data_IF_327372559748
#
_entry.id   IF_327372559748
#
_cell.length_a   1.000
_cell.length_b   1.000
_cell.length_c   1.000
_cell.angle_alpha   90.00
_cell.angle_beta   90.00
_cell.angle_gamma   90.00
#
_symmetry.space_group_name_H-M   'P 1'
#
loop_
_entity.id
_entity.type
_entity.pdbx_description
1 polymer ?
#
# COMPACT_ATOMS: atom_id res chain seq x y z
N UNK A 1 14.70 8.76 11.94
CA UNK A 1 15.22 8.18 11.16
C UNK A 1 16.53 9.18 10.24
N UNK A 2 15.63 9.78 9.25
CA UNK A 2 16.15 10.97 8.95
C UNK A 2 17.39 11.68 9.48
N UNK A 3 17.01 12.71 10.37
CA UNK A 3 17.19 13.58 11.20
C UNK A 3 18.39 12.67 12.24
N UNK A 4 17.61 11.52 12.65
CA UNK A 4 18.96 10.90 14.07
C UNK A 4 20.41 9.93 13.50
N UNK A 5 20.09 9.28 12.42
CA UNK A 5 20.89 8.32 11.26
C UNK A 5 21.36 8.51 10.74
N UNK A 6 20.40 9.13 9.33
CA UNK A 6 20.81 9.43 7.95
C UNK A 6 21.92 10.88 7.92
N UNK A 7 21.24 11.52 9.20
CA UNK A 7 21.81 12.68 9.12
C UNK A 7 21.35 13.99 8.00
N UNK A 8 20.44 13.85 7.47
CA UNK A 8 19.54 15.10 6.95
C UNK A 8 18.92 16.01 7.73
N UNK A 9 19.54 17.15 7.08
CA UNK A 9 19.07 18.64 7.84
C UNK A 9 17.74 18.63 8.22
N UNK A 10 17.49 19.24 9.77
CA UNK A 10 16.15 19.59 10.06
C UNK A 10 15.10 20.07 9.18
N UNK A 11 13.90 19.89 8.84
CA UNK A 11 13.13 20.17 7.90
C UNK A 11 13.30 19.88 6.35
N UNK A 12 14.13 19.25 6.57
CA UNK A 12 14.81 19.23 4.73
C UNK A 12 14.58 17.44 4.20
N UNK A 13 13.71 16.58 4.80
CA UNK A 13 13.88 15.37 4.80
C UNK A 13 12.11 14.87 3.44
N UNK A 14 12.60 14.39 3.06
CA UNK A 14 11.62 14.00 1.94
C UNK A 14 11.27 12.49 1.61
N UNK A 15 10.27 12.17 1.42
CA UNK A 15 9.61 10.71 0.52
C UNK A 15 9.24 10.68 -0.41
N UNK A 16 9.47 10.51 -1.57
CA UNK A 16 9.68 9.67 -2.46
C UNK A 16 8.28 8.84 -2.57
N UNK A 17 6.76 9.08 -3.18
CA UNK A 17 5.72 8.17 -3.60
C UNK A 17 5.42 8.01 -4.98
N UNK A 18 4.03 7.32 -5.27
CA UNK A 18 3.56 7.29 -6.78
C UNK A 18 2.65 7.92 -6.81
N UNK A 19 2.67 8.42 -7.86
CA UNK A 19 1.67 8.88 -8.72
C UNK A 19 0.28 7.75 -8.55
N UNK A 20 -0.87 7.82 -8.55
CA UNK A 20 -1.95 7.22 -7.97
C UNK A 20 -2.57 6.50 -6.73
N UNK A 21 -1.39 6.83 -6.04
CA UNK A 21 -1.83 6.27 -4.53
C UNK A 21 -2.67 6.68 -3.61
N UNK A 22 -2.77 5.92 -2.72
CA UNK A 22 -4.05 5.94 -1.50
C UNK A 22 -2.99 5.34 0.02
N UNK A 23 -2.73 6.65 0.39
CA UNK A 23 -1.86 6.21 1.78
C UNK A 23 -2.98 6.52 2.62
N UNK A 24 -4.33 6.68 2.66
CA UNK A 24 -5.27 7.55 3.65
C UNK A 24 -6.17 9.06 3.38
N UNK A 25 -6.20 9.56 4.26
CA UNK A 25 -6.87 11.06 4.32
C UNK A 25 -6.37 11.60 5.30
N UNK A 26 -5.55 11.50 5.97
CA UNK A 26 -4.53 12.68 7.19
C UNK A 26 -4.00 13.71 6.17
N UNK A 27 -3.86 15.34 6.23
CA UNK A 27 -3.58 16.31 5.55
C UNK A 27 -2.13 15.94 5.25
N UNK A 28 -1.28 15.67 6.23
CA UNK A 28 0.26 15.24 5.45
C UNK A 28 0.19 14.23 4.52
N UNK A 29 -1.10 13.27 4.29
CA UNK A 29 -0.55 12.14 3.23
C UNK A 29 -1.42 12.47 2.22
N UNK A 30 -3.09 13.26 2.22
CA UNK A 30 -3.39 13.89 1.05
C UNK A 30 -2.65 14.64 0.13
N UNK A 31 -1.88 15.81 0.89
CA UNK A 31 -0.80 16.58 0.39
C UNK A 31 -0.24 15.95 -1.05
N UNK A 32 0.17 14.62 -1.29
CA UNK A 32 0.61 14.18 -1.88
C UNK A 32 0.14 12.90 -2.93
N UNK A 33 -1.42 13.32 -2.30
CA UNK A 33 -2.31 12.87 -3.98
C UNK A 33 -2.00 13.58 -4.86
N UNK A 34 -2.50 12.88 -6.21
CA UNK A 34 -3.18 13.11 -7.35
C UNK A 34 -4.51 12.92 -7.47
N UNK A 35 -5.73 12.54 -6.70
CA UNK A 35 -6.43 12.42 -6.58
C UNK A 35 -7.16 13.68 -6.27
N UNK A 36 -8.08 14.47 -6.99
CA UNK A 36 -8.39 16.01 -6.66
C UNK A 36 -9.77 15.74 -6.05
N UNK A 37 -10.31 15.03 -5.73
CA UNK A 37 -11.53 14.41 -4.89
C UNK A 37 -10.96 14.65 -3.27
N UNK A 38 -9.94 13.91 -3.52
CA UNK A 38 -9.33 14.06 -1.79
C UNK A 38 -8.41 14.74 -1.76
N UNK A 39 -7.43 15.82 -2.59
CA UNK A 39 -6.78 16.83 -1.92
C UNK A 39 -7.84 17.99 -2.20
N UNK A 40 -8.40 18.49 -3.39
CA UNK A 40 -8.42 19.82 -3.59
C UNK A 40 -9.48 20.41 -2.79
N UNK A 41 -8.99 21.78 -2.11
CA UNK A 41 -9.54 22.72 -1.03
C UNK A 41 -9.28 21.94 0.50
N UNK A 42 -8.47 21.24 0.33
CA UNK A 42 -8.36 20.67 1.95
C UNK A 42 -6.93 21.17 2.54
N UNK A 43 -5.97 21.94 2.03
CA UNK A 43 -4.90 22.18 2.35
C UNK A 43 -5.13 23.68 3.39
N UNK A 44 -3.68 23.97 4.29
CA UNK A 44 -2.44 23.77 3.50
C UNK A 44 -1.75 22.42 3.71
N UNK A 45 -0.99 22.22 2.39
CA UNK A 45 0.02 21.06 2.58
C UNK A 45 1.24 20.99 3.39
N UNK A 46 1.82 20.29 3.68
CA UNK A 46 3.42 20.07 4.48
C UNK A 46 3.74 19.74 2.98
N UNK A 47 5.02 20.50 2.55
CA UNK A 47 6.27 19.96 2.19
C UNK A 47 6.75 18.48 2.01
N UNK A 48 7.95 17.95 1.23
CA UNK A 48 8.65 16.99 1.58
C UNK A 48 8.69 15.76 0.82
N UNK A 49 7.41 15.77 0.08
CA UNK A 49 6.75 14.89 -1.26
C UNK A 49 7.30 14.92 -2.34
N UNK A 50 7.55 14.08 -3.00
CA UNK A 50 8.06 13.90 -4.17
C UNK A 50 6.96 12.91 -5.25
N UNK A 51 6.40 13.03 -6.12
CA UNK A 51 5.95 11.62 -6.97
C UNK A 51 6.43 11.60 -8.08
N UNK A 52 6.14 10.33 -8.56
CA UNK A 52 7.03 9.57 -9.78
C UNK A 52 5.72 8.57 -10.31
N UNK A 53 5.71 8.58 -11.64
CA UNK A 53 4.83 7.01 -12.07
C UNK A 53 5.01 6.16 -11.24
N UNK A 54 4.12 5.39 -11.17
CA UNK A 54 3.57 4.09 -10.46
C UNK A 54 4.37 2.65 -11.51
N UNK A 55 5.36 2.02 -10.69
CA UNK A 55 5.86 0.92 -11.82
C UNK A 55 6.88 1.33 -12.64
N UNK A 56 7.69 2.74 -12.37
CA UNK A 56 8.71 2.78 -12.89
C UNK A 56 10.22 3.15 -11.75
N UNK A 57 10.47 2.40 -11.87
CA UNK A 57 12.01 1.79 -10.26
C UNK A 57 12.91 2.70 -10.90
N UNK A 58 13.47 3.46 -11.97
CA UNK A 58 14.32 4.08 -12.57
C UNK A 58 14.18 5.56 -11.72
N UNK A 59 12.48 6.12 -12.68
CA UNK A 59 11.84 7.20 -12.08
C UNK A 59 12.30 7.26 -10.60
N UNK A 60 12.03 6.53 -9.65
CA UNK A 60 12.20 6.38 -8.25
C UNK A 60 13.75 6.80 -7.92
N UNK A 61 14.41 5.46 -8.69
CA UNK A 61 16.26 6.02 -8.25
C UNK A 61 16.54 7.69 -9.16
N UNK A 62 16.26 7.60 -9.98
CA UNK A 62 16.03 9.41 -10.52
C UNK A 62 15.71 10.90 -9.34
N UNK A 63 14.81 9.86 -8.84
CA UNK A 63 14.26 11.19 -8.03
C UNK A 63 14.59 10.84 -6.22
N UNK A 64 15.43 10.05 -6.35
CA UNK A 64 16.33 10.19 -4.67
C UNK A 64 17.62 10.70 -4.38
N UNK A 65 17.40 11.94 -3.66
CA UNK A 65 19.09 12.67 -3.48
C UNK A 65 19.06 12.61 -1.98
N UNK A 66 19.98 13.44 -1.73
CA UNK A 66 21.10 13.51 -0.11
C UNK A 66 19.79 13.63 1.30
N UNK A 67 18.56 14.35 0.70
CA UNK A 67 17.41 14.33 1.42
C UNK A 67 16.75 13.21 1.52
N UNK A 68 16.61 12.37 0.74
CA UNK A 68 15.55 11.56 0.59
C UNK A 68 15.61 10.16 1.72
N UNK A 69 14.71 10.11 2.83
CA UNK A 69 15.01 9.23 3.47
C UNK A 69 14.34 8.72 3.47
N UNK A 70 13.01 7.93 2.26
CA UNK A 70 12.08 7.24 2.00
C UNK A 70 11.63 6.99 1.32
N UNK A 71 11.33 5.49 0.38
CA UNK A 71 10.30 5.61 -0.65
C UNK A 71 9.74 4.51 -0.25
N UNK A 72 7.96 5.30 -0.40
CA UNK A 72 6.78 4.76 0.02
C UNK A 72 5.78 4.09 -0.87
N UNK A 73 5.78 2.91 -1.30
CA UNK A 73 4.72 2.74 -2.41
C UNK A 73 3.84 1.65 -1.75
N UNK A 74 2.59 1.75 -2.41
CA UNK A 74 2.01 0.26 -2.39
C UNK A 74 2.57 -0.94 -2.94
N UNK A 75 2.64 -2.00 -2.60
CA UNK A 75 3.20 -2.84 -3.89
C UNK A 75 1.74 -3.32 -4.81
N UNK A 76 0.94 -2.65 -4.72
CA UNK A 76 -0.27 -2.79 -5.62
C UNK A 76 -1.35 -2.12 -5.16
N UNK A 77 -1.28 -0.83 -6.31
CA UNK A 77 -2.20 0.06 -6.00
C UNK A 77 -3.55 -0.47 -5.99
N UNK A 78 -4.11 -0.27 -4.80
CA UNK A 78 -5.63 -0.53 -4.48
C UNK A 78 -6.68 0.62 -5.27
N UNK A 79 -7.04 1.57 -4.75
CA UNK A 79 -8.01 2.54 -5.25
C UNK A 79 -7.80 2.76 -6.85
N UNK A 80 -6.45 3.29 -7.31
CA UNK A 80 -6.71 2.97 -8.50
C UNK A 80 -6.83 2.23 -9.64
N UNK A 81 -7.68 0.95 -8.88
CA UNK A 81 -8.26 -0.73 -9.62
C UNK A 81 -7.63 -1.06 -9.93
N UNK A 82 -6.62 -1.77 -8.72
CA UNK A 82 -5.96 -2.75 -8.56
C UNK A 82 -4.91 -3.30 -9.25
N UNK A 83 -3.88 -1.91 -9.46
CA UNK A 83 -2.84 -1.64 -10.53
C UNK A 83 -1.81 -2.81 -9.87
N UNK A 84 -1.25 -3.93 -10.41
CA UNK A 84 -0.31 -4.50 -10.59
C UNK A 84 0.88 -4.03 -11.14
N UNK A 85 2.18 -3.86 -10.53
CA UNK A 85 3.65 -3.22 -11.62
C UNK A 85 3.84 -4.27 -11.80
N UNK A 86 4.99 -3.86 -13.02
CA UNK A 86 5.50 -4.99 -13.65
C UNK A 86 6.51 -5.84 -13.06
N UNK A 87 6.62 -7.19 -13.04
CA UNK A 87 7.57 -7.64 -12.22
C UNK A 87 8.93 -7.54 -12.36
N UNK A 88 9.31 -7.96 -11.24
CA UNK A 88 10.37 -7.56 -10.78
C UNK A 88 10.67 -5.83 -10.53
N UNK A 89 10.02 -5.07 -9.83
CA UNK A 89 9.40 -4.12 -9.64
C UNK A 89 10.11 -3.79 -8.41
N UNK A 90 9.02 -4.16 -7.38
CA UNK A 90 9.37 -4.39 -5.61
C UNK A 90 10.65 -4.87 -5.51
N UNK A 91 11.60 -5.67 -6.52
CA UNK A 91 12.90 -6.24 -6.30
C UNK A 91 13.72 -4.82 -6.24
N UNK A 92 13.34 -4.34 -7.70
CA UNK A 92 14.55 -2.92 -8.04
C UNK A 92 14.15 -1.68 -7.46
N UNK A 93 12.86 -1.70 -6.70
CA UNK A 93 13.01 -0.87 -5.42
C UNK A 93 13.72 -0.75 -4.71
N UNK A 94 13.63 -2.49 -3.79
CA UNK A 94 14.76 -2.79 -3.12
C UNK A 94 16.00 -2.69 -3.49
N UNK A 95 16.75 -2.98 -4.22
CA UNK A 95 18.26 -2.58 -4.73
C UNK A 95 18.12 -1.25 -4.28
N UNK A 96 17.33 -0.24 -5.30
CA UNK A 96 17.42 1.07 -5.33
C UNK A 96 17.81 2.03 -3.89
N UNK A 97 16.91 1.45 -2.66
CA UNK A 97 16.82 1.92 -1.93
C UNK A 97 17.94 1.28 -1.15
N UNK A 98 18.49 0.04 -0.83
CA UNK A 98 19.80 -0.19 -0.19
C UNK A 98 20.42 0.74 -0.60
N UNK A 99 21.30 0.76 -2.28
CA UNK A 99 22.32 1.38 -2.95
C UNK A 99 22.44 2.81 -2.45
N UNK A 100 21.29 3.60 -2.24
CA UNK A 100 21.34 4.76 -2.00
C UNK A 100 20.71 5.20 -0.22
N UNK A 101 20.66 4.27 0.38
CA UNK A 101 20.89 4.18 1.70
C UNK A 101 19.37 5.29 2.37
N UNK A 102 18.03 4.47 1.62
CA UNK A 102 16.87 5.30 1.92
C UNK A 102 16.17 4.07 2.10
N UNK A 103 15.14 3.94 3.02
CA UNK A 103 14.23 3.32 3.89
C UNK A 103 13.04 2.75 2.74
N UNK A 104 12.91 1.46 2.72
CA UNK A 104 11.54 1.28 1.61
C UNK A 104 10.20 0.54 2.22
N UNK A 105 9.31 1.55 2.47
CA UNK A 105 8.19 1.58 3.05
C UNK A 105 7.20 0.77 2.53
N UNK A 106 6.73 -0.41 2.54
CA UNK A 106 5.30 -0.84 1.81
C UNK A 106 4.35 -0.52 2.71
N UNK A 107 3.35 0.00 2.10
CA UNK A 107 1.80 0.24 2.27
C UNK A 107 1.13 -1.26 2.11
N UNK A 108 1.15 -2.01 2.85
CA UNK A 108 0.74 -3.34 2.86
C UNK A 108 -0.81 -3.37 3.63
N UNK A 109 -1.75 -2.22 3.97
CA UNK A 109 -2.73 -1.91 4.21
C UNK A 109 -4.12 -2.59 3.37
N UNK A 110 -4.33 -2.55 2.51
CA UNK A 110 -5.03 -3.03 1.46
C UNK A 110 -4.47 -4.21 0.42
N UNK A 111 -3.31 -4.75 0.18
CA UNK A 111 -2.69 -5.47 -0.21
C UNK A 111 -2.30 -6.34 0.51
N UNK A 112 -1.32 -5.97 1.72
CA UNK A 112 -1.53 -7.58 3.05
C UNK A 112 -2.50 -8.74 3.55
N UNK A 113 -1.64 -9.18 4.49
CA UNK A 113 -2.54 -9.82 5.78
C UNK A 113 -3.74 -10.83 4.41
N UNK A 114 -2.82 -11.71 3.77
CA UNK A 114 -3.45 -12.57 2.65
C UNK A 114 -4.21 -12.30 1.64
N UNK A 115 -4.31 -10.93 1.28
CA UNK A 115 -5.50 -10.85 0.42
C UNK A 115 -5.07 -11.00 -0.65
N UNK A 116 -3.49 -11.00 -1.51
CA UNK A 116 -3.25 -11.82 -2.64
C UNK A 116 -3.05 -12.77 -2.98
N UNK A 117 -2.95 -13.77 -1.65
CA UNK A 117 -3.01 -15.12 -2.08
C UNK A 117 -0.96 -15.29 -1.25
N UNK A 118 -0.50 -14.55 -0.70
CA UNK A 118 0.61 -14.40 0.17
C UNK A 118 0.32 -13.72 1.79
N UNK A 119 1.12 -13.62 2.67
CA UNK A 119 1.00 -13.40 3.85
C UNK A 119 1.27 -11.45 3.38
N UNK A 120 2.15 -10.95 2.66
CA UNK A 120 2.58 -9.67 1.80
C UNK A 120 2.19 -9.45 0.09
N UNK A 121 2.26 -8.67 0.19
CA UNK A 121 2.03 -8.70 -1.64
C UNK A 121 3.33 -8.47 -1.66
N UNK A 122 4.61 -8.27 -0.96
CA UNK A 122 5.47 -8.07 -1.06
C UNK A 122 6.50 -9.35 -1.48
N UNK A 123 6.02 -10.21 -0.72
CA UNK A 123 6.35 -11.78 -0.67
C UNK A 123 6.35 -12.58 -2.00
N UNK A 124 5.41 -11.89 -2.89
CA UNK A 124 5.25 -12.36 -4.80
C UNK A 124 7.02 -11.99 -4.99
N UNK A 125 7.54 -11.34 -5.06
CA UNK A 125 8.77 -11.20 -5.23
C UNK A 125 10.03 -11.25 -4.35
N UNK A 126 9.86 -11.54 -3.13
CA UNK A 126 10.70 -12.43 -2.21
C UNK A 126 11.10 -11.10 -1.43
N UNK A 127 10.64 -9.98 -1.67
CA UNK A 127 11.35 -8.61 -1.02
C UNK A 127 10.41 -8.32 0.41
N UNK A 128 11.39 -8.21 1.40
CA UNK A 128 11.33 -7.68 2.76
C UNK A 128 11.95 -5.97 2.90
N UNK A 129 10.79 -4.86 2.54
CA UNK A 129 10.56 -3.76 3.14
C UNK A 129 11.69 -3.64 4.52
N UNK A 130 12.31 -2.47 4.85
CA UNK A 130 12.38 -1.82 6.05
C UNK A 130 11.50 -1.36 7.04
N UNK A 131 10.40 -1.37 6.33
CA UNK A 131 8.81 -0.74 7.18
C UNK A 131 7.64 -1.04 6.15
N UNK A 132 6.81 -2.11 7.08
CA UNK A 132 5.91 -2.29 6.88
C UNK A 132 4.28 -1.32 7.17
N UNK A 133 3.61 -0.75 6.84
CA UNK A 133 1.80 -0.45 7.42
C UNK A 133 0.98 -1.52 7.01
N UNK A 134 0.39 -1.64 8.10
CA UNK A 134 -0.63 -2.92 8.17
C UNK A 134 -1.70 -2.14 9.01
N UNK A 135 -2.87 -2.55 8.54
CA UNK A 135 -3.90 -1.94 8.83
C UNK A 135 -5.16 -3.03 8.16
N UNK A 136 -6.57 -2.34 8.14
CA UNK A 136 -7.59 -2.65 7.48
C UNK A 136 -7.78 -4.63 7.65
N UNK A 137 -7.45 -5.64 7.33
CA UNK A 137 -7.67 -6.92 7.65
C UNK A 137 -7.07 -7.27 8.65
N UNK A 138 -6.30 -6.09 9.62
CA UNK A 138 -5.26 -6.83 10.62
C UNK A 138 -6.58 -6.52 12.16
N UNK A 139 -7.62 -5.92 11.73
CA UNK A 139 -8.64 -5.75 12.55
C UNK A 139 -9.29 -6.49 12.58
N UNK A 140 -9.74 -7.49 11.68
CA UNK A 140 -10.79 -8.48 11.71
C UNK A 140 -11.78 -8.19 11.21
N UNK A 141 -12.21 -7.26 10.78
CA UNK A 141 -13.21 -7.02 10.75
C UNK A 141 -14.30 -6.53 12.02
N UNK A 142 -13.47 -6.82 13.17
CA UNK A 142 -14.31 -6.52 14.25
C UNK A 142 -13.93 -4.83 14.69
N UNK A 143 -12.27 -4.52 14.67
CA UNK A 143 -12.54 -3.00 15.28
C UNK A 143 -11.16 -2.61 14.26
N UNK A 144 -11.43 -1.25 14.35
CA UNK A 144 -10.27 -0.40 13.42
C UNK A 144 -8.59 -1.17 14.12
N UNK A 145 -7.73 -1.12 13.36
CA UNK A 145 -6.65 -1.06 14.04
C UNK A 145 -5.48 -1.20 12.72
N UNK A 146 -4.45 -0.20 13.35
CA UNK A 146 -3.00 -0.49 12.82
C UNK A 146 -1.76 -0.50 13.20
N UNK A 147 -0.76 -1.20 12.11
CA UNK A 147 0.34 -1.15 12.72
C UNK A 147 1.88 -0.27 12.01
N UNK A 148 2.78 -0.04 12.22
CA UNK A 148 3.82 0.27 11.98
C UNK A 148 4.93 -1.10 12.14
N UNK A 149 5.82 -1.25 11.76
CA UNK A 149 6.29 -2.71 12.08
C UNK A 149 7.81 -2.09 10.64
N UNK A 150 8.63 -2.22 12.00
CA UNK A 150 9.90 -2.21 11.23
C UNK A 150 10.96 -2.79 12.64
N UNK A 151 12.13 -2.86 11.38
CA UNK A 151 13.33 -3.50 12.79
C UNK A 151 14.10 -2.29 13.77
N UNK A 152 14.17 -2.31 14.52
CA UNK A 152 14.80 -1.83 15.94
C UNK A 152 16.00 -0.47 15.67
N UNK A 153 16.30 -0.64 14.19
CA UNK A 153 17.48 0.20 14.23
C UNK A 153 16.58 1.22 13.44
N UNK A 154 15.42 1.21 12.91
CA UNK A 154 14.46 2.35 12.44
C UNK A 154 13.32 2.83 13.16
N UNK A 155 12.64 1.58 13.97
CA UNK A 155 11.66 2.54 14.82
C UNK A 155 12.38 3.09 16.16
N UNK A 156 13.30 2.24 16.72
CA UNK A 156 14.04 2.58 17.97
C UNK A 156 14.68 4.06 18.26
N UNK A 157 14.71 4.56 17.17
CA UNK A 157 15.15 5.94 17.04
C UNK A 157 14.04 6.86 18.08
N UNK A 158 12.96 6.54 18.27
CA UNK A 158 11.57 7.22 18.60
C UNK A 158 12.14 6.61 20.32
N UNK A 159 12.07 7.99 21.01
CA UNK A 159 12.45 7.71 22.87
C UNK A 159 10.81 7.90 23.20
N UNK A 160 10.80 7.50 24.43
CA UNK A 160 9.56 7.82 25.46
C UNK A 160 9.69 8.91 25.75
N UNK A 161 8.22 9.28 25.65
CA UNK A 161 7.61 10.42 25.17
C UNK A 161 7.95 11.69 24.25
N UNK A 162 8.41 10.96 22.75
CA UNK A 162 8.40 11.37 21.69
C UNK A 162 7.39 11.49 20.98
N UNK A 163 6.49 10.46 21.31
CA UNK A 163 5.10 9.89 20.39
C UNK A 163 3.97 9.58 21.43
N UNK A 164 3.00 9.57 20.85
CA UNK A 164 2.02 9.35 21.68
C UNK A 164 0.40 8.87 21.08
N UNK A 165 -0.27 8.24 21.22
CA UNK A 165 -1.67 7.57 20.97
C UNK A 165 -2.58 7.58 22.24
N UNK A 166 -3.57 8.34 22.23
CA UNK A 166 -4.73 8.32 23.14
C UNK A 166 -5.30 6.69 22.90
N UNK A 167 -5.78 6.00 21.66
CA UNK A 167 -6.34 4.84 21.63
C UNK A 167 -5.54 3.89 21.11
N UNK A 168 -4.30 4.13 20.40
CA UNK A 168 -3.01 3.32 19.68
C UNK A 168 -2.88 2.55 20.90
N UNK A 169 -2.41 0.92 20.75
CA UNK A 169 -1.90 0.10 21.43
C UNK A 169 -3.09 -0.18 22.85
N UNK A 170 -4.27 -0.15 22.42
CA UNK A 170 -5.26 -0.58 23.72
C UNK A 170 -5.20 -2.00 23.33
N UNK A 171 -5.19 -2.56 24.68
CA UNK A 171 -5.48 -4.21 24.90
C UNK A 171 -6.05 -4.65 23.91
N UNK A 172 -7.65 -4.28 23.51
CA UNK A 172 -8.43 -4.69 22.60
C UNK A 172 -8.04 -5.16 21.10
N UNK A 173 -7.70 -4.01 20.41
CA UNK A 173 -7.57 -3.83 18.99
C UNK A 173 -5.78 -4.81 19.18
N UNK A 174 -5.02 -4.76 20.41
CA UNK A 174 -3.80 -5.67 19.94
C UNK A 174 -4.41 -6.95 19.62
N UNK A 175 -5.34 -7.27 20.78
CA UNK A 175 -6.00 -9.02 20.85
C UNK A 175 -6.48 -9.40 19.25
N UNK A 176 -7.27 -8.41 19.04
CA UNK A 176 -7.51 -8.80 17.73
C UNK A 176 -6.43 -8.74 16.73
N UNK A 177 -5.54 -7.86 16.28
CA UNK A 177 -5.07 -7.59 15.68
C UNK A 177 -3.77 -9.11 15.77
N UNK A 178 -3.55 -9.57 17.19
CA UNK A 178 -2.67 -10.54 17.31
C UNK A 178 -3.43 -11.88 16.97
N UNK A 179 -4.73 -12.08 16.98
CA UNK A 179 -5.88 -13.32 16.51
C UNK A 179 -6.24 -13.38 15.18
N UNK A 180 -5.75 -12.45 14.45
CA UNK A 180 -5.47 -12.11 12.74
C UNK A 180 -3.98 -13.01 12.49
N UNK A 181 -2.84 -12.34 13.03
CA UNK A 181 -1.58 -12.81 12.88
C UNK A 181 -1.89 -14.32 13.06
N UNK A 182 -2.22 -14.83 14.01
CA UNK A 182 -2.36 -16.48 14.60
C UNK A 182 -2.88 -16.85 13.43
N UNK A 183 -3.95 -16.62 13.12
CA UNK A 183 -4.62 -16.91 12.00
C UNK A 183 -4.14 -17.07 10.80
N UNK A 184 -3.14 -16.34 10.25
CA UNK A 184 -2.64 -16.40 9.24
C UNK A 184 -1.31 -17.02 9.13
N UNK A 185 -0.35 -17.41 10.22
CA UNK A 185 0.57 -17.85 10.55
C UNK A 185 0.30 -19.56 9.88
N UNK A 186 -0.99 -20.21 10.42
CA UNK A 186 -1.29 -21.02 9.06
C UNK A 186 -1.44 -21.51 7.27
N UNK A 187 -0.84 -20.35 6.93
CA UNK A 187 -1.52 -20.30 5.57
C UNK A 187 -2.75 -21.15 4.80
N UNK A 188 -3.50 -21.38 5.89
CA UNK A 188 -4.91 -21.57 5.26
C UNK A 188 -5.31 -20.60 4.13
N UNK A 189 -5.56 -18.93 4.82
CA UNK A 189 -5.97 -18.61 4.27
C UNK A 189 -5.65 -17.44 3.11
N UNK A 190 -4.44 -17.57 3.34
CA UNK A 190 -3.46 -17.50 1.96
C UNK A 190 -3.65 -18.54 0.57
N UNK A 191 -3.48 -19.81 1.04
CA UNK A 191 -3.97 -20.70 0.19
C UNK A 191 -5.45 -20.58 -0.42
N UNK A 192 -5.94 -20.47 0.46
CA UNK A 192 -7.57 -20.14 0.13
C UNK A 192 -7.55 -19.13 -0.77
N UNK A 193 -7.20 -18.19 -0.60
CA UNK A 193 -7.12 -16.67 -1.24
C UNK A 193 -6.78 -16.74 -2.76
N UNK A 194 -5.67 -17.67 -2.86
CA UNK A 194 -5.17 -17.86 -4.13
C UNK A 194 -5.74 -18.41 -5.06
N UNK A 195 -6.32 -19.78 -4.40
CA UNK A 195 -7.25 -20.94 -5.07
C UNK A 195 -8.38 -20.34 -5.54
N UNK A 196 -9.47 -19.36 -4.68
CA UNK A 196 -10.64 -18.91 -5.42
C UNK A 196 -9.91 -17.44 -5.89
N UNK A 197 -8.83 -17.27 -6.31
CA UNK A 197 -8.45 -15.90 -7.22
C UNK A 197 -8.60 -16.18 -8.53
N UNK A 198 -8.04 -17.86 -8.53
CA UNK A 198 -7.36 -18.10 -10.06
C UNK A 198 -9.49 -18.25 -10.31
N UNK A 199 -10.38 -18.92 -9.69
CA UNK A 199 -11.61 -18.97 -9.91
C UNK A 199 -12.68 -17.66 -10.52
N UNK A 200 -12.15 -16.24 -9.74
CA UNK A 200 -12.58 -15.58 -9.66
C UNK A 200 -11.78 -14.89 -11.30
N UNK A 201 -10.50 -14.73 -11.41
CA UNK A 201 -9.81 -14.19 -12.42
C UNK A 201 -10.44 -15.47 -14.17
N UNK A 202 -11.05 -16.56 -14.10
CA UNK A 202 -11.62 -17.16 -15.02
C UNK A 202 -12.99 -16.77 -15.35
N UNK A 203 -13.52 -16.38 -14.20
CA UNK A 203 -15.07 -15.88 -14.55
C UNK A 203 -14.56 -14.45 -15.42
N UNK A 204 -14.13 -13.63 -14.73
CA UNK A 204 -13.66 -12.51 -15.15
C UNK A 204 -12.96 -12.02 -16.20
N UNK A 205 -12.17 -12.98 -16.79
CA UNK A 205 -11.77 -13.03 -18.36
C UNK A 205 -12.59 -13.34 -19.21
N UNK A 206 -13.66 -14.38 -18.99
CA UNK A 206 -15.04 -14.22 -19.53
C UNK A 206 -15.63 -13.43 -20.09
N UNK A 207 -15.97 -12.24 -19.63
CA UNK A 207 -15.98 -10.99 -19.78
C UNK A 207 -15.15 -10.32 -20.96
N UNK A 208 -14.09 -10.28 -21.01
CA UNK A 208 -13.44 -9.45 -21.39
C UNK A 208 -14.39 -9.24 -23.43
N UNK A 209 -13.96 -8.34 -23.82
CA UNK A 209 -14.69 -8.21 -25.16
C UNK A 209 -16.28 -7.98 -24.94
N UNK A 210 -16.98 -8.20 -23.95
CA UNK A 210 -18.41 -8.09 -23.71
C UNK A 210 -18.51 -6.97 -22.10
N UNK A 211 -18.19 -5.92 -22.72
CA UNK A 211 -18.42 -4.79 -22.00
C UNK A 211 -17.31 -4.41 -20.63
N UNK A 212 -16.30 -5.51 -20.97
CA UNK A 212 -15.19 -5.13 -20.39
C UNK A 212 -13.96 -5.07 -21.32
N UNK A 213 -13.06 -4.43 -20.21
CA UNK A 213 -11.56 -4.01 -21.31
C UNK A 213 -10.72 -4.92 -20.65
N UNK A 214 -10.31 -4.96 -19.72
CA UNK A 214 -9.20 -5.39 -18.78
C UNK A 214 -9.96 -5.81 -17.71
N UNK A 215 -8.82 -6.92 -17.09
CA UNK A 215 -9.21 -7.49 -15.99
C UNK A 215 -7.74 -7.70 -15.27
N UNK A 216 -7.58 -7.55 -13.52
CA UNK A 216 -6.75 -7.50 -13.06
C UNK A 216 -6.92 -8.40 -11.40
N UNK A 217 -5.91 -9.29 -11.60
CA UNK A 217 -6.19 -10.35 -10.54
C UNK A 217 -5.23 -10.43 -9.37
N UNK A 218 -5.28 -10.51 -8.24
CA UNK A 218 -3.60 -10.44 -7.57
C UNK A 218 -4.77 -11.31 -6.03
N UNK A 219 -4.51 -12.70 -5.81
CA UNK A 219 -5.45 -13.81 -5.43
C UNK A 219 -6.56 -13.38 -5.25
N UNK A 220 -7.44 -12.72 -3.83
CA UNK A 220 -9.13 -13.00 -4.00
C UNK A 220 -9.00 -11.01 -4.11
N UNK A 221 -8.69 -10.33 -4.78
CA UNK A 221 -8.65 -9.24 -5.49
C UNK A 221 -8.09 -8.83 -6.97
N UNK A 222 -9.78 -8.40 -7.17
CA UNK A 222 -9.27 -8.13 -8.75
C UNK A 222 -9.71 -6.14 -9.30
N UNK A 223 -9.33 -5.68 -10.00
CA UNK A 223 -9.76 -4.69 -10.94
C UNK A 223 -10.15 -5.05 -12.18
N UNK A 224 -11.69 -4.36 -13.02
CA UNK A 224 -12.08 -4.65 -14.04
C UNK A 224 -12.22 -3.57 -14.52
N UNK A 225 -11.44 -2.96 -16.04
CA UNK A 225 -12.33 -1.76 -16.62
C UNK A 225 -13.32 -1.98 -17.35
N UNK A 226 -14.31 -1.42 -17.33
CA UNK A 226 -15.69 -1.01 -17.96
C UNK A 226 -15.00 -0.34 -19.49
N UNK A 227 -15.80 -0.69 -20.86
CA UNK A 227 -15.98 -0.39 -21.79
C UNK A 227 -16.70 0.98 -21.83
N UNK A 228 -15.84 1.94 -21.80
CA UNK A 228 -16.38 3.41 -21.90
C UNK A 228 -18.45 3.27 -22.67
N UNK A 229 -18.45 2.49 -23.69
CA UNK A 229 -19.48 2.18 -24.28
C UNK A 229 -20.48 2.02 -23.49
N UNK A 230 -20.25 1.34 -22.12
CA UNK A 230 -21.39 0.73 -21.20
C UNK A 230 -21.88 1.53 -20.05
N UNK A 231 -20.85 2.41 -19.75
CA UNK A 231 -20.68 3.68 -18.82
C UNK A 231 -19.27 3.56 -17.94
N UNK A 232 -19.55 4.32 -16.64
CA UNK A 232 -18.04 4.58 -16.11
C UNK A 232 -18.04 3.20 -15.31
N UNK A 233 -17.11 2.73 -14.37
CA UNK A 233 -17.22 1.60 -13.58
C UNK A 233 -18.11 1.98 -12.21
N UNK A 234 -18.14 3.31 -11.93
CA UNK A 234 -19.58 3.41 -10.81
C UNK A 234 -20.23 3.69 -11.18
N UNK A 235 -21.01 4.04 -12.24
CA UNK A 235 -22.25 3.80 -12.96
C UNK A 235 -22.57 1.91 -13.00
N UNK A 236 -21.23 1.27 -13.31
CA UNK A 236 -21.88 -0.01 -13.26
C UNK A 236 -22.10 -0.72 -12.07
N UNK A 237 -21.09 0.12 -11.25
CA UNK A 237 -21.31 -0.86 -9.83
C UNK A 237 -22.73 0.14 -9.35
N UNK A 238 -23.48 0.90 -9.27
CA UNK A 238 -24.62 1.36 -8.62
C UNK A 238 -25.68 0.70 -9.26
N UNK A 239 -25.55 0.26 -10.88
CA UNK A 239 -26.42 -0.88 -11.22
C UNK A 239 -26.31 -2.01 -10.79
N UNK A 240 -25.17 -2.50 -10.04
CA UNK A 240 -25.72 -3.75 -10.10
C UNK A 240 -25.74 -3.58 -8.55
N UNK A 241 -25.62 -3.29 -7.85
CA UNK A 241 -25.98 -2.59 -6.70
C UNK A 241 -27.48 -2.95 -6.13
N UNK A 242 -28.35 -2.09 -7.50
CA UNK A 242 -29.76 -1.78 -7.37
C UNK A 242 -30.47 -3.01 -7.58
N UNK A 243 -29.79 -3.80 -7.95
CA UNK A 243 -30.23 -5.75 -8.51
C UNK A 243 -30.54 -6.15 -7.40
#
# INVERSE_FOLDING_TARGET
>A
WAYRVKGVKTDAARIVGAGGNFHGRTTTIVGFSDDPDAHDAFGPYGPGFVQVPFGDAEAIAAAIDENTAAVLIEPIQGEAGVVIPPEGFLTRVREICTEKNVLFIADEIQSGLGRVGETFACDREGVVPDVYLLGKALGGGILPVSAVVADRDVLGVIKPGEHGSTFGGNPLAAAVGARVVEMLASGEFQTRAKALGEHLEAKLQGLVGNGVTAVRVAGLWAGVDIDPSVGTGREVAERLLGR
#
